data_IF_399121110111
#
_entry.id   IF_399121110111
#
_cell.length_a   1.000
_cell.length_b   1.000
_cell.length_c   1.000
_cell.angle_alpha   90.00
_cell.angle_beta   90.00
_cell.angle_gamma   90.00
#
_symmetry.space_group_name_H-M   'P 1'
#
loop_
_entity.id
_entity.type
_entity.pdbx_description
1 polymer ?
#
# COMPACT_ATOMS: atom_id res chain seq x y z
N UNK A 1 20.78 -10.09 4.55
CA UNK A 1 19.94 -9.52 3.74
C UNK A 1 18.52 -10.17 3.12
N UNK A 2 19.41 -11.51 3.31
CA UNK A 2 18.36 -12.52 2.49
C UNK A 2 17.30 -13.15 3.37
N UNK A 3 17.66 -13.25 4.69
CA UNK A 3 16.37 -13.65 5.91
C UNK A 3 15.27 -12.81 5.81
N UNK A 4 15.59 -11.45 5.46
CA UNK A 4 14.06 -10.25 5.77
C UNK A 4 13.81 -10.03 4.20
N UNK A 5 14.61 -10.79 3.68
CA UNK A 5 13.48 -11.37 1.89
C UNK A 5 13.08 -12.07 1.92
N UNK A 6 12.89 -12.99 2.29
CA UNK A 6 12.87 -14.55 2.41
C UNK A 6 11.63 -14.50 3.39
N UNK A 7 11.58 -13.71 4.54
CA UNK A 7 10.25 -13.21 5.43
C UNK A 7 9.18 -12.39 4.62
N UNK A 8 9.74 -11.41 4.03
CA UNK A 8 8.52 -10.74 2.86
C UNK A 8 8.07 -11.50 2.14
N UNK A 9 8.89 -12.67 1.18
CA UNK A 9 8.58 -13.42 0.57
C UNK A 9 7.22 -14.04 1.25
N UNK A 10 7.55 -15.19 2.12
CA UNK A 10 6.64 -16.02 3.05
C UNK A 10 5.48 -14.88 3.37
N UNK A 11 5.08 -13.74 3.66
CA UNK A 11 4.24 -13.50 4.24
C UNK A 11 3.38 -12.53 3.18
N UNK A 12 4.31 -12.85 1.86
CA UNK A 12 3.12 -12.49 0.62
C UNK A 12 2.18 -13.81 0.01
N UNK A 13 3.30 -14.65 0.04
CA UNK A 13 3.07 -16.39 0.13
C UNK A 13 1.27 -16.13 0.91
N UNK A 14 1.43 -16.25 1.94
CA UNK A 14 0.34 -16.06 3.11
C UNK A 14 -0.58 -15.64 3.18
N UNK A 15 -0.27 -14.37 2.36
CA UNK A 15 -1.42 -13.18 1.72
C UNK A 15 -2.38 -13.62 0.84
N UNK A 16 -1.33 -14.11 -0.24
CA UNK A 16 -2.02 -14.25 -1.70
C UNK A 16 -3.07 -15.19 -1.22
N UNK A 17 -4.09 -14.58 -1.81
CA UNK A 17 -5.73 -15.57 -2.14
C UNK A 17 -5.73 -16.07 -3.90
N UNK A 18 -5.00 -15.64 -4.24
CA UNK A 18 -4.91 -15.86 -5.81
C UNK A 18 -5.04 -14.49 -6.91
N UNK A 19 -5.16 -13.37 -5.94
CA UNK A 19 -5.79 -11.79 -6.29
C UNK A 19 -4.66 -10.91 -5.85
N UNK A 20 -3.25 -11.36 -5.97
CA UNK A 20 -2.34 -10.21 -6.10
C UNK A 20 -2.35 -10.09 -3.97
N UNK A 21 -1.46 -9.37 -4.01
CA UNK A 21 -0.54 -8.94 -2.70
C UNK A 21 0.06 -7.46 -3.23
N UNK A 22 -0.66 -6.15 -1.93
CA UNK A 22 -0.12 -5.03 -1.76
C UNK A 22 0.54 -4.63 -0.57
N UNK A 23 1.77 -4.57 -0.61
CA UNK A 23 2.56 -4.21 0.19
C UNK A 23 2.56 -2.83 0.23
N UNK A 24 2.45 -1.96 2.18
CA UNK A 24 2.24 -1.20 2.43
C UNK A 24 3.52 -0.43 3.29
N UNK A 25 4.30 0.74 2.54
CA UNK A 25 5.19 1.05 3.19
C UNK A 25 5.22 2.76 3.76
N UNK A 26 6.01 3.39 4.45
CA UNK A 26 5.93 4.58 4.84
C UNK A 26 6.88 5.47 3.98
N UNK A 27 7.84 5.04 3.11
CA UNK A 27 7.99 5.74 2.32
C UNK A 27 9.34 4.96 1.66
N UNK A 28 9.63 5.43 0.07
CA UNK A 28 10.34 4.71 -0.35
C UNK A 28 11.80 5.64 -0.44
N UNK A 29 13.15 4.50 -0.64
CA UNK A 29 14.58 4.62 0.15
C UNK A 29 14.97 4.43 1.01
N UNK A 30 14.10 4.27 1.83
CA UNK A 30 14.85 3.19 2.72
C UNK A 30 14.96 1.65 2.69
N UNK A 31 15.68 0.78 4.08
CA UNK A 31 15.78 -0.76 3.55
C UNK A 31 14.44 -1.89 3.14
N UNK A 32 13.57 -0.91 4.32
CA UNK A 32 12.60 -1.43 4.07
C UNK A 32 11.37 -1.87 2.93
N UNK A 33 11.48 -0.28 2.20
CA UNK A 33 10.78 -0.10 0.93
C UNK A 33 11.63 -0.91 0.06
N UNK A 34 13.25 -0.74 0.06
CA UNK A 34 13.82 -1.76 -1.05
C UNK A 34 14.02 -2.85 -0.99
N UNK A 35 13.45 -3.65 0.30
CA UNK A 35 13.29 -4.92 -0.44
C UNK A 35 11.43 -5.56 -0.22
N UNK A 36 10.64 -4.32 -0.11
CA UNK A 36 9.93 -4.44 -0.70
C UNK A 36 9.44 -5.03 -1.98
N UNK A 37 10.09 -3.40 -2.62
CA UNK A 37 10.45 -3.49 -4.09
C UNK A 37 11.22 -4.76 -4.76
N UNK A 38 11.91 -5.54 -4.11
CA UNK A 38 12.66 -6.84 -4.79
C UNK A 38 11.89 -8.08 -4.61
N UNK A 39 10.83 -7.56 -3.82
CA UNK A 39 9.81 -8.96 -4.17
C UNK A 39 8.30 -8.33 -4.68
N UNK A 40 8.61 -7.46 -5.57
CA UNK A 40 7.49 -7.11 -6.09
C UNK A 40 7.47 -7.70 -7.31
N UNK A 41 6.50 -8.25 -7.77
CA UNK A 41 6.17 -9.06 -9.21
C UNK A 41 4.92 -8.28 -9.88
N UNK A 42 5.11 -7.86 -10.84
CA UNK A 42 3.94 -7.17 -12.15
C UNK A 42 2.70 -7.64 -12.23
N UNK A 43 1.97 -7.46 -11.77
CA UNK A 43 0.15 -7.77 -11.91
C UNK A 43 -0.70 -8.71 -10.61
N UNK A 44 0.89 -9.27 -9.53
CA UNK A 44 0.99 -9.83 -8.24
C UNK A 44 1.17 -8.99 -7.37
N UNK A 45 1.88 -8.48 -7.15
CA UNK A 45 2.98 -8.00 -5.68
C UNK A 45 3.16 -6.42 -6.15
N UNK A 46 2.07 -5.85 -5.43
CA UNK A 46 2.41 -4.28 -5.95
C UNK A 46 2.96 -3.66 -4.32
N UNK A 47 3.43 -2.45 -4.41
CA UNK A 47 4.49 -1.76 -3.05
C UNK A 47 3.33 -0.27 -3.49
N UNK A 48 3.36 0.40 -2.34
CA UNK A 48 2.84 1.32 -2.37
C UNK A 48 3.14 2.35 -1.17
N UNK A 49 3.73 3.09 -1.26
CA UNK A 49 4.49 4.07 -0.37
C UNK A 49 3.94 5.54 0.24
N UNK A 50 3.77 5.81 1.26
CA UNK A 50 3.02 6.55 1.78
C UNK A 50 1.54 6.19 2.57
N UNK A 51 1.83 4.86 3.47
CA UNK A 51 0.54 4.82 3.78
C UNK A 51 0.12 5.80 5.01
N UNK A 52 -1.23 5.90 5.23
CA UNK A 52 -1.72 5.89 5.94
C UNK A 52 -2.98 5.79 6.43
N UNK A 53 -3.92 5.98 7.48
CA UNK A 53 -5.17 5.65 8.11
C UNK A 53 -6.13 6.05 6.76
N UNK A 54 -6.49 6.91 6.16
CA UNK A 54 -7.39 6.57 5.04
C UNK A 54 -7.22 5.73 3.58
N UNK A 55 -5.68 5.59 3.80
CA UNK A 55 -5.35 4.66 2.84
C UNK A 55 -5.93 3.14 2.92
N UNK A 56 -5.49 2.66 4.47
CA UNK A 56 -6.11 1.67 4.89
C UNK A 56 -7.56 0.92 5.44
N UNK A 57 -8.34 2.64 5.22
CA UNK A 57 -9.25 1.85 5.58
C UNK A 57 -10.12 2.16 4.17
N UNK A 58 -9.96 2.62 2.89
CA UNK A 58 -10.08 2.47 1.73
C UNK A 58 -9.82 1.16 1.43
N UNK A 59 -8.62 0.92 1.68
CA UNK A 59 -8.02 -1.01 1.12
C UNK A 59 -8.93 -1.55 1.47
N UNK A 60 -9.33 -1.79 2.82
CA UNK A 60 -10.35 -2.44 3.26
C UNK A 60 -11.62 -2.58 3.00
N UNK A 61 -11.88 -1.50 2.46
CA UNK A 61 -13.16 -1.51 2.14
C UNK A 61 -13.55 -1.56 0.47
N UNK A 62 -12.20 -2.12 -0.40
CA UNK A 62 -12.41 -2.20 -1.97
C UNK A 62 -11.73 -3.55 -2.35
N UNK A 63 -11.10 -4.01 -0.87
CA UNK A 63 -10.26 -5.47 -1.36
C UNK A 63 -11.47 -6.82 -2.10
N UNK A 64 -12.77 -6.44 -1.27
CA UNK A 64 -13.44 -7.78 -1.57
C UNK A 64 -13.88 -7.41 -3.39
N UNK A 65 -13.49 -6.78 -4.10
CA UNK A 65 -13.56 -6.12 -6.02
C UNK A 65 -12.99 -7.50 -6.26
N UNK A 66 -11.63 -7.77 -5.65
CA UNK A 66 -10.45 -8.45 -6.10
C UNK A 66 -9.98 -7.95 -7.65
N UNK A 67 -10.00 -6.64 -7.59
CA UNK A 67 -9.53 -5.52 -8.71
C UNK A 67 -8.50 -4.55 -8.29
N UNK A 68 -6.87 -5.51 -8.52
CA UNK A 68 -5.58 -4.49 -7.67
C UNK A 68 -5.88 -2.98 -8.87
N UNK A 69 -5.99 -3.14 -9.52
CA UNK A 69 -5.36 -1.63 -9.99
C UNK A 69 -6.40 -0.83 -9.67
N UNK A 70 -7.61 -1.14 -9.56
CA UNK A 70 -8.80 -0.59 -8.70
C UNK A 70 -8.18 0.13 -6.96
N UNK A 71 -8.01 -0.66 -6.48
CA UNK A 71 -7.30 -0.84 -5.10
C UNK A 71 -6.62 -0.16 -5.02
N UNK A 72 -5.45 0.13 -5.97
CA UNK A 72 -4.19 0.70 -6.07
C UNK A 72 -4.88 2.55 -6.40
N UNK A 73 -5.63 2.74 -7.30
CA UNK A 73 -5.88 3.82 -7.42
C UNK A 73 -6.74 4.39 -6.14
N UNK A 74 -7.60 3.78 -5.97
CA UNK A 74 -8.78 4.41 -4.87
C UNK A 74 -7.71 4.57 -3.53
N UNK A 75 -6.92 3.84 -2.80
CA UNK A 75 -6.03 3.75 -2.38
C UNK A 75 -5.41 5.02 -2.16
N UNK A 76 -4.55 5.13 -2.96
CA UNK A 76 -3.48 6.14 -3.31
C UNK A 76 -4.30 7.66 -3.49
N UNK A 77 -5.70 7.68 -3.91
CA UNK A 77 -6.32 8.67 -3.70
C UNK A 77 -7.14 9.14 -3.03
N UNK A 78 -7.57 8.20 -1.66
CA UNK A 78 -7.75 8.01 -0.21
C UNK A 78 -6.90 8.88 0.50
N UNK A 79 -5.08 7.94 0.22
CA UNK A 79 -4.12 8.75 0.97
C UNK A 79 -4.10 10.08 0.75
N UNK A 80 -4.21 10.74 -0.34
CA UNK A 80 -3.72 11.94 -0.69
C UNK A 80 -5.07 12.96 -0.02
N UNK A 81 -5.87 12.45 -0.75
CA UNK A 81 -7.46 13.45 0.17
C UNK A 81 -7.65 14.02 1.17
N UNK A 82 -7.08 13.05 1.96
CA UNK A 82 -7.23 13.49 3.63
C UNK A 82 -6.17 13.97 4.33
N UNK A 83 -5.20 14.43 3.78
CA UNK A 83 -3.93 15.54 4.51
C UNK A 83 -4.49 17.10 4.49
N UNK A 84 -4.78 17.38 5.57
CA UNK A 84 -5.02 18.69 5.08
C UNK A 84 -4.33 19.51 6.60
N UNK A 85 -4.26 20.81 6.34
CA UNK A 85 -3.69 21.63 7.41
C UNK A 85 -4.92 21.81 8.02
N UNK A 86 -4.84 22.26 9.51
CA UNK A 86 -6.00 22.43 10.38
C UNK A 86 -6.20 24.24 10.01
N UNK A 87 -5.70 24.71 9.49
CA UNK A 87 -6.21 26.45 9.73
C UNK A 87 -6.93 26.67 8.52
N UNK A 88 -6.48 26.21 7.14
CA UNK A 88 -6.96 25.98 6.08
C UNK A 88 -8.50 25.28 6.39
N UNK A 89 -8.89 24.09 6.83
CA UNK A 89 -9.88 23.53 6.69
C UNK A 89 -10.98 24.19 7.21
N UNK A 90 -10.69 24.99 8.35
CA UNK A 90 -11.29 25.54 9.49
C UNK A 90 -11.59 27.03 8.83
N UNK A 91 -10.60 27.74 8.31
CA UNK A 91 -11.12 28.91 7.35
C UNK A 91 -11.87 28.54 6.09
N UNK A 92 -12.21 27.34 5.73
CA UNK A 92 -13.34 27.10 4.60
C UNK A 92 -12.54 27.00 3.23
N UNK A 93 -10.98 26.84 2.98
CA UNK A 93 -9.89 26.88 2.05
C UNK A 93 -9.27 25.33 1.97
#
# INVERSE_FOLDING_TARGET
MDKRRQDILQAVAGADDGHGVIILTDMFGGTPSNLAISVMNSGHTEVIAGVNLPMLIKLAGVRGDNNMERALVEASEAGRKYINVASRVLSGK
#
